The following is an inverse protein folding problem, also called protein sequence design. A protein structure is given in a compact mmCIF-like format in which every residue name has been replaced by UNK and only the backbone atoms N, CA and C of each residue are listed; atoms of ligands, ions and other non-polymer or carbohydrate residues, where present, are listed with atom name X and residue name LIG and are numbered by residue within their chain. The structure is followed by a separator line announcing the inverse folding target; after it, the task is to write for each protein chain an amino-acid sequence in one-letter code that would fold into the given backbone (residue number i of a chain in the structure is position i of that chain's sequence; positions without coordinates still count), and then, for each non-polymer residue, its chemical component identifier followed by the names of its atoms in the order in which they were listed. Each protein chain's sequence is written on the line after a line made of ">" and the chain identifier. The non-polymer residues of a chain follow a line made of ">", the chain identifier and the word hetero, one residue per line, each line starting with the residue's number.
data_IF_988539111155
#
_entry.id   IF_988539111155
#
_cell.length_a   1.000
_cell.length_b   1.000
_cell.length_c   1.000
_cell.angle_alpha   90.00
_cell.angle_beta   90.00
_cell.angle_gamma   90.00
#
_symmetry.space_group_name_H-M   'P 1'
#
loop_
_entity.id
_entity.type
_entity.pdbx_description
1 polymer ?
#
# COMPACT_ATOMS: atom_id res chain seq x y z
N UNK A 1 -39.76 35.03 -19.07
CA UNK A 1 -38.53 34.46 -18.66
C UNK A 1 -38.59 33.71 -17.42
N UNK A 2 -38.97 32.35 -17.13
CA UNK A 2 -39.10 31.31 -15.96
C UNK A 2 -37.21 31.29 -15.58
N UNK A 3 -37.65 31.97 -13.80
CA UNK A 3 -36.09 31.51 -13.08
C UNK A 3 -36.50 30.37 -12.52
N UNK A 4 -35.44 29.42 -12.86
CA UNK A 4 -35.65 27.63 -12.11
C UNK A 4 -34.75 28.06 -10.67
N UNK A 5 -35.21 28.34 -10.12
CA UNK A 5 -35.01 28.13 -7.93
C UNK A 5 -34.37 26.35 -8.08
N UNK A 6 -33.04 26.66 -7.93
CA UNK A 6 -32.44 25.30 -7.91
C UNK A 6 -32.60 25.08 -6.06
N UNK A 7 -33.82 24.42 -5.69
CA UNK A 7 -33.44 23.92 -4.41
C UNK A 7 -32.61 22.83 -3.90
N UNK A 8 -31.74 23.91 -3.22
CA UNK A 8 -30.59 22.79 -2.65
C UNK A 8 -31.00 21.95 -1.15
N UNK A 9 -31.12 20.43 -1.86
CA UNK A 9 -31.53 20.16 -0.47
C UNK A 9 -30.30 19.95 0.47
N UNK A 10 -30.23 19.93 1.78
CA UNK A 10 -29.05 19.42 2.91
C UNK A 10 -29.09 18.44 2.50
N UNK A 11 -27.51 17.77 2.45
CA UNK A 11 -27.87 16.33 2.68
C UNK A 11 -27.38 15.55 1.26
N UNK A 12 -27.74 16.19 0.09
CA UNK A 12 -27.67 15.69 -1.20
C UNK A 12 -26.53 16.67 -1.50
N UNK A 13 -24.88 15.89 -2.05
CA UNK A 13 -24.21 16.41 -2.53
C UNK A 13 -24.77 17.30 -3.69
N UNK A 14 -24.19 18.61 -4.43
CA UNK A 14 -24.72 18.85 -5.44
C UNK A 14 -23.87 18.93 -7.05
N UNK A 15 -23.61 17.80 -6.78
CA UNK A 15 -22.01 17.23 -8.44
C UNK A 15 -23.40 16.13 -8.44
N UNK A 16 -23.98 16.15 -9.81
CA UNK A 16 -24.86 15.48 -10.17
C UNK A 16 -23.95 14.32 -11.03
N UNK A 17 -22.41 14.42 -11.03
CA UNK A 17 -21.22 13.02 -11.54
C UNK A 17 -20.51 12.17 -10.66
N UNK A 18 -21.51 12.90 -9.26
CA UNK A 18 -20.64 12.53 -8.29
C UNK A 18 -19.05 12.56 -7.75
N UNK A 19 -18.26 12.23 -7.21
CA UNK A 19 -17.33 12.45 -5.99
C UNK A 19 -16.75 11.33 -7.86
N UNK A 20 -15.85 11.80 -8.56
CA UNK A 20 -15.42 10.86 -9.34
C UNK A 20 -14.25 9.96 -8.40
N UNK A 21 -14.46 8.66 -8.92
CA UNK A 21 -14.40 7.56 -8.27
C UNK A 21 -12.56 7.80 -7.79
N UNK A 22 -12.38 7.23 -6.61
CA UNK A 22 -10.90 7.60 -6.07
C UNK A 22 -9.59 7.26 -6.24
N UNK A 23 -10.22 5.91 -7.61
CA UNK A 23 -9.11 4.97 -8.22
C UNK A 23 -8.30 5.42 -9.54
N UNK A 24 -9.00 6.70 -10.26
CA UNK A 24 -7.95 7.28 -11.05
C UNK A 24 -6.94 7.46 -10.59
N UNK A 25 -5.76 6.83 -10.92
CA UNK A 25 -4.14 7.34 -10.39
C UNK A 25 -3.91 7.54 -11.98
N UNK A 26 -3.75 8.95 -12.66
CA UNK A 26 -3.48 9.49 -13.63
C UNK A 26 -1.97 9.23 -13.95
N UNK A 27 -1.03 9.42 -13.00
CA UNK A 27 0.21 9.20 -12.70
C UNK A 27 1.24 7.94 -13.25
N UNK A 28 -0.07 6.54 -12.68
CA UNK A 28 0.19 5.46 -12.91
C UNK A 28 0.11 4.97 -14.41
N UNK A 29 -1.18 5.57 -14.66
CA UNK A 29 -1.99 5.41 -15.94
C UNK A 29 -0.85 5.99 -17.12
N UNK A 30 0.13 7.32 -17.44
CA UNK A 30 0.77 7.56 -17.66
C UNK A 30 2.07 7.09 -17.76
N UNK A 31 2.53 6.44 -16.49
CA UNK A 31 3.93 5.11 -16.49
C UNK A 31 3.52 4.05 -16.99
N UNK A 32 2.13 3.53 -17.31
CA UNK A 32 1.74 2.34 -17.78
C UNK A 32 1.80 2.60 -19.29
N UNK A 33 1.69 4.03 -19.65
CA UNK A 33 1.14 4.13 -21.22
C UNK A 33 2.60 4.66 -21.81
N UNK A 34 3.80 5.02 -21.36
CA UNK A 34 5.04 5.77 -21.23
C UNK A 34 6.29 4.38 -21.65
N UNK A 35 5.94 3.12 -20.83
CA UNK A 35 6.46 2.07 -20.72
C UNK A 35 6.10 1.49 -22.35
N UNK A 36 4.69 1.38 -22.49
CA UNK A 36 3.96 0.97 -23.47
C UNK A 36 4.60 1.43 -25.25
N UNK A 37 4.64 2.66 -25.16
CA UNK A 37 4.84 3.45 -26.78
C UNK A 37 5.60 4.54 -26.44
N UNK A 38 6.08 5.26 -27.42
CA UNK A 38 7.17 6.55 -27.64
C UNK A 38 6.14 8.23 -27.79
N UNK A 39 6.20 8.83 -26.48
CA UNK A 39 4.66 9.76 -26.63
C UNK A 39 5.27 10.96 -26.94
N UNK A 40 4.61 11.62 -28.02
CA UNK A 40 4.54 13.22 -28.57
C UNK A 40 3.76 13.48 -27.87
N UNK A 41 3.89 14.49 -27.49
CA UNK A 41 2.77 15.75 -26.80
C UNK A 41 2.91 15.73 -25.33
N UNK A 42 3.39 16.86 -24.85
CA UNK A 42 3.75 17.35 -23.39
C UNK A 42 2.39 17.59 -22.36
N UNK A 43 1.62 16.42 -21.57
CA UNK A 43 1.24 16.92 -20.72
C UNK A 43 2.59 17.17 -19.63
N UNK A 44 2.56 17.74 -18.31
CA UNK A 44 3.60 17.75 -17.85
C UNK A 44 4.11 16.13 -16.58
N UNK A 45 2.76 16.15 -17.00
CA UNK A 45 3.18 14.19 -16.17
C UNK A 45 3.50 13.60 -17.04
N UNK A 46 3.23 13.28 -18.59
CA UNK A 46 4.00 12.43 -19.47
C UNK A 46 5.69 12.89 -19.27
N UNK A 47 5.98 13.98 -19.26
CA UNK A 47 7.39 14.39 -18.76
C UNK A 47 7.65 14.03 -17.75
N UNK A 48 7.51 13.78 -16.94
CA UNK A 48 7.67 13.39 -15.62
C UNK A 48 7.86 12.21 -15.70
N UNK A 49 6.66 11.20 -16.14
CA UNK A 49 6.57 9.56 -16.16
C UNK A 49 8.40 9.27 -16.81
N UNK A 50 8.20 10.23 -18.34
CA UNK A 50 9.24 9.47 -19.41
C UNK A 50 10.98 10.01 -18.22
N UNK A 51 10.70 10.69 -18.07
CA UNK A 51 12.15 11.06 -17.28
C UNK A 51 12.07 10.36 -15.60
N UNK A 52 11.29 9.98 -15.14
CA UNK A 52 11.29 8.73 -14.33
C UNK A 52 11.51 7.34 -15.10
N UNK A 53 11.01 7.03 -16.03
CA UNK A 53 12.02 5.71 -16.70
C UNK A 53 12.84 5.89 -17.63
N UNK A 54 13.42 7.06 -17.99
CA UNK A 54 14.73 6.75 -17.87
C UNK A 54 15.66 6.85 -16.96
N UNK A 55 15.25 7.48 -16.21
CA UNK A 55 16.41 7.24 -14.60
C UNK A 55 16.51 5.96 -14.13
N UNK A 56 14.94 5.19 -14.03
CA UNK A 56 15.22 3.68 -14.11
C UNK A 56 16.00 2.77 -15.09
N UNK A 57 16.00 3.41 -16.15
CA UNK A 57 16.97 2.13 -17.01
C UNK A 57 18.22 2.37 -17.40
N UNK A 58 18.50 4.13 -16.46
CA UNK A 58 20.09 4.39 -17.10
C UNK A 58 20.99 4.73 -15.80
N UNK A 59 20.04 4.71 -14.42
CA UNK A 59 20.86 4.84 -13.05
C UNK A 59 20.90 6.15 -12.89
N UNK A 60 20.64 7.44 -13.88
CA UNK A 60 20.97 8.88 -14.25
C UNK A 60 19.74 9.73 -14.45
N UNK A 61 19.51 10.69 -13.82
CA UNK A 61 18.59 11.68 -13.89
C UNK A 61 18.96 12.50 -15.13
N UNK A 62 18.26 13.37 -15.62
CA UNK A 62 18.69 14.24 -16.40
C UNK A 62 17.55 15.19 -16.81
N UNK A 63 17.88 16.73 -16.06
CA UNK A 63 17.17 17.56 -15.82
C UNK A 63 16.83 18.45 -17.13
N UNK A 64 15.66 19.06 -17.74
CA UNK A 64 15.66 20.05 -18.68
C UNK A 64 16.57 21.26 -18.41
N UNK A 65 17.36 21.52 -17.32
CA UNK A 65 18.51 22.40 -16.93
C UNK A 65 19.89 21.71 -17.64
N UNK A 66 19.96 20.60 -18.69
CA UNK A 66 20.87 20.17 -18.60
C UNK A 66 21.92 19.18 -17.71
N UNK A 67 21.55 19.41 -16.24
CA UNK A 67 21.82 18.68 -15.13
C UNK A 67 21.86 17.53 -14.91
N UNK A 68 22.98 16.63 -15.03
CA UNK A 68 23.20 15.27 -14.53
C UNK A 68 23.13 15.19 -13.48
N UNK A 69 22.03 14.04 -13.05
CA UNK A 69 22.37 13.61 -11.30
C UNK A 69 22.50 12.11 -11.88
N UNK A 70 23.60 11.64 -10.81
CA UNK A 70 24.14 10.37 -10.76
C UNK A 70 23.10 9.09 -9.73
N UNK A 71 22.09 8.75 -9.72
CA UNK A 71 21.45 7.83 -8.58
C UNK A 71 22.42 7.10 -7.84
N UNK A 72 22.64 7.36 -6.67
CA UNK A 72 22.98 5.53 -6.21
C UNK A 72 22.01 4.88 -6.03
N UNK A 73 22.42 3.49 -5.76
CA UNK A 73 21.86 2.01 -5.42
C UNK A 73 20.95 2.41 -4.82
N UNK A 74 20.96 2.68 -3.87
CA UNK A 74 19.54 3.60 -2.46
C UNK A 74 18.55 4.18 -3.27
N UNK A 75 18.70 4.94 -4.19
CA UNK A 75 18.04 6.21 -4.60
C UNK A 75 17.40 5.52 -5.54
N UNK A 76 18.03 4.68 -6.32
CA UNK A 76 17.46 3.91 -7.43
C UNK A 76 16.24 2.66 -7.51
N UNK A 77 16.96 2.08 -6.04
CA UNK A 77 15.88 1.16 -5.05
C UNK A 77 14.71 1.85 -4.96
N UNK A 78 14.85 3.15 -4.08
CA UNK A 78 13.86 3.82 -3.82
C UNK A 78 12.42 3.98 -4.82
N UNK A 79 13.23 4.76 -6.06
CA UNK A 79 12.38 5.18 -7.36
C UNK A 79 11.77 3.42 -7.31
N UNK A 80 12.13 2.63 -8.15
CA UNK A 80 11.83 1.39 -8.51
C UNK A 80 10.40 0.97 -7.36
N UNK A 81 10.91 0.87 -6.45
CA UNK A 81 9.36 0.83 -5.23
C UNK A 81 8.81 1.30 -5.58
N UNK A 82 9.36 2.97 -5.59
CA UNK A 82 7.78 3.90 -5.87
C UNK A 82 7.00 3.54 -6.85
N UNK A 83 7.69 3.12 -8.28
CA UNK A 83 7.23 2.84 -9.25
C UNK A 83 6.62 1.71 -9.27
N UNK A 84 6.76 0.72 -8.27
CA UNK A 84 6.25 -0.19 -8.35
C UNK A 84 4.36 -0.40 -7.66
N UNK A 85 4.83 0.74 -6.79
CA UNK A 85 3.36 1.08 -5.95
C UNK A 85 2.47 1.88 -6.33
N UNK A 86 3.11 2.46 -7.41
CA UNK A 86 2.33 3.51 -7.95
C UNK A 86 1.34 2.20 -9.38
N UNK A 87 2.42 2.02 -10.19
CA UNK A 87 2.04 1.51 -11.60
C UNK A 87 0.91 0.00 -10.98
N UNK A 88 1.37 -0.99 -10.21
CA UNK A 88 0.80 -2.20 -10.15
C UNK A 88 -0.83 -1.78 -9.11
N UNK A 89 -0.67 -0.75 -8.40
CA UNK A 89 -2.04 -0.18 -7.51
C UNK A 89 -1.21 -1.09 -5.98
N UNK A 90 -0.37 -0.67 -5.50
CA UNK A 90 0.85 -1.13 -4.16
C UNK A 90 -0.90 -1.87 -2.90
N UNK A 91 -0.16 -3.43 -3.02
CA UNK A 91 -0.26 -4.18 -2.07
C UNK A 91 -1.64 -3.56 -1.07
N UNK A 92 -2.62 -2.92 -1.52
CA UNK A 92 -3.66 -1.97 -0.41
C UNK A 92 -3.68 -3.34 0.60
N UNK A 93 -3.49 -3.04 1.43
CA UNK A 93 -4.05 -3.83 2.85
C UNK A 93 -5.15 -3.91 3.20
N UNK A 94 -6.00 -3.10 2.65
CA UNK A 94 -7.63 -3.30 2.68
C UNK A 94 -8.08 -4.25 1.89
N UNK A 95 -7.80 -4.38 0.09
CA UNK A 95 -8.10 -5.39 -0.05
C UNK A 95 -7.69 -7.34 0.16
N UNK A 96 -6.51 -7.10 0.98
CA UNK A 96 -5.94 -8.33 1.59
C UNK A 96 -6.61 -8.32 3.45
N UNK A 97 -7.35 -7.38 3.97
CA UNK A 97 -8.71 -7.86 5.14
C UNK A 97 -9.80 -8.04 4.42
N UNK A 98 -10.34 -7.66 3.46
CA UNK A 98 -11.66 -8.56 2.41
C UNK A 98 -12.06 -9.71 2.43
N UNK A 99 -10.76 -10.21 1.63
CA UNK A 99 -10.11 -11.36 0.84
C UNK A 99 -10.35 -12.81 2.37
N UNK A 100 -9.54 -12.18 3.52
CA UNK A 100 -9.28 -12.70 4.36
C UNK A 100 -10.71 -12.86 5.17
N UNK A 101 -11.14 -11.90 5.39
CA UNK A 101 -13.19 -11.67 6.14
C UNK A 101 -13.55 -12.83 5.08
N UNK A 102 -14.03 -12.85 4.18
CA UNK A 102 -14.47 -13.69 2.63
C UNK A 102 -13.92 -15.41 3.47
N UNK A 103 -12.60 -15.37 3.24
CA UNK A 103 -12.49 -16.55 3.21
C UNK A 103 -12.46 -17.13 4.82
N UNK A 104 -12.39 -16.30 5.89
CA UNK A 104 -13.01 -16.78 7.30
C UNK A 104 -14.44 -17.31 7.07
N UNK A 105 -15.49 -16.64 6.75
CA UNK A 105 -16.67 -16.75 6.25
C UNK A 105 -16.80 -18.11 5.93
N UNK A 106 -16.45 -18.68 4.84
CA UNK A 106 -16.58 -19.97 3.91
C UNK A 106 -15.71 -21.09 5.27
N UNK A 107 -14.94 -20.78 5.93
CA UNK A 107 -14.31 -21.63 6.90
C UNK A 107 -15.56 -22.08 7.82
N UNK A 108 -16.01 -20.88 8.47
CA UNK A 108 -17.25 -21.45 9.53
C UNK A 108 -18.53 -21.87 8.69
N UNK A 109 -18.83 -21.43 7.24
CA UNK A 109 -19.71 -22.44 7.10
C UNK A 109 -19.47 -23.62 6.58
N UNK A 110 -18.47 -24.12 6.44
CA UNK A 110 -17.19 -25.29 6.09
C UNK A 110 -17.74 -25.90 7.35
N UNK A 111 -16.99 -25.65 8.70
CA UNK A 111 -17.29 -26.27 9.67
C UNK A 111 -18.74 -26.16 10.54
N UNK A 112 -19.48 -24.89 10.11
CA UNK A 112 -20.71 -25.70 10.64
C UNK A 112 -21.60 -26.54 10.33
N UNK A 113 -21.31 -27.04 9.02
CA UNK A 113 -21.84 -28.37 8.35
C UNK A 113 -20.86 -29.78 8.98
N UNK A 114 -19.72 -29.69 9.60
CA UNK A 114 -19.11 -30.79 10.21
C UNK A 114 -20.41 -30.64 11.52
N UNK A 115 -20.88 -31.27 12.26
CA UNK A 115 -21.42 -31.46 13.35
C UNK A 115 -20.38 -32.52 13.71
N UNK A 116 -19.57 -31.77 14.50
CA UNK A 116 -18.75 -31.89 15.76
C UNK A 116 -19.76 -32.05 16.50
N UNK A 117 -20.68 -32.61 17.30
CA UNK A 117 -21.65 -32.55 18.77
C UNK A 117 -20.22 -33.01 19.23
N UNK A 118 -19.59 -32.18 19.98
CA UNK A 118 -19.02 -32.73 20.97
C UNK A 118 -19.35 -34.28 21.84
N UNK A 119 -18.79 -35.47 21.35
CA UNK A 119 -19.04 -36.50 22.36
C UNK A 119 -18.51 -36.04 23.47
N UNK A 120 -19.53 -36.01 24.06
CA UNK A 120 -19.35 -35.73 26.25
C UNK A 120 -18.52 -37.12 26.25
N UNK A 121 -17.17 -37.13 26.04
CA UNK A 121 -16.30 -37.76 26.81
C UNK A 121 -15.47 -37.33 27.43
N UNK A 122 -16.05 -36.48 28.29
CA UNK A 122 -15.38 -36.22 29.83
C UNK A 122 -14.40 -37.03 30.44
N UNK A 123 -13.38 -36.76 29.70
CA UNK A 123 -11.90 -37.30 30.13
C UNK A 123 -11.67 -35.51 30.59
N UNK A 124 -11.29 -35.23 31.95
CA UNK A 124 -10.92 -33.99 32.04
C UNK A 124 -9.28 -33.55 31.68
N UNK A 125 -9.16 -32.69 31.68
CA UNK A 125 -7.30 -32.58 30.87
C UNK A 125 -6.85 -32.22 32.53
N UNK A 126 -5.56 -32.85 32.50
CA UNK A 126 -4.84 -32.72 33.68
C UNK A 126 -4.56 -31.73 33.77
N UNK A 127 -4.37 -31.19 35.07
CA UNK A 127 -4.02 -29.85 35.17
C UNK A 127 -2.94 -29.41 34.34
N UNK A 128 -2.56 -28.30 33.82
CA UNK A 128 -1.66 -28.24 32.87
C UNK A 128 0.38 -27.55 33.99
N UNK A 129 1.03 -27.70 33.81
CA UNK A 129 2.25 -27.73 34.81
C UNK A 129 1.92 -26.20 34.67
N UNK A 130 2.27 -25.54 35.70
CA UNK A 130 2.23 -24.36 35.83
C UNK A 130 3.55 -23.40 35.04
N UNK A 131 3.38 -22.52 34.64
CA UNK A 131 4.44 -21.76 33.81
C UNK A 131 5.73 -21.63 34.97
N UNK A 132 6.90 -22.28 34.84
CA UNK A 132 8.16 -21.60 35.68
C UNK A 132 8.62 -20.14 35.04
N UNK A 133 8.24 -19.35 35.93
CA UNK A 133 8.69 -17.78 35.79
C UNK A 133 10.45 -18.05 35.64
N UNK A 134 10.63 -17.76 34.47
CA UNK A 134 12.28 -17.45 34.14
C UNK A 134 12.16 -15.86 34.11
N UNK A 135 13.58 -16.11 35.49
CA UNK A 135 13.96 -14.31 35.74
C UNK A 135 14.37 -13.45 34.56
N UNK A 136 14.17 -12.81 34.44
CA UNK A 136 14.48 -11.41 33.93
C UNK A 136 16.15 -11.66 33.65
N UNK A 137 16.79 -11.57 31.94
CA UNK A 137 18.04 -11.01 31.73
C UNK A 137 18.77 -9.91 32.27
N UNK A 138 19.95 -9.83 32.97
CA UNK A 138 20.49 -8.40 33.79
C UNK A 138 20.49 -7.73 32.60
N UNK A 139 20.28 -6.53 33.16
CA UNK A 139 20.71 -4.95 32.00
C UNK A 139 22.18 -5.55 31.76
N UNK A 140 22.29 -5.14 30.46
CA UNK A 140 23.46 -4.62 29.79
C UNK A 140 24.24 -3.76 30.51
N UNK A 141 25.97 -3.65 30.45
CA UNK A 141 26.40 -2.20 31.14
C UNK A 141 26.70 -1.04 29.53
N UNK A 142 26.23 0.30 29.69
CA UNK A 142 26.24 0.74 28.96
C UNK A 142 27.78 1.09 28.41
N UNK A 143 28.64 1.37 26.96
CA UNK A 143 29.59 1.56 27.17
C UNK A 143 29.82 3.00 27.17
N UNK A 144 30.94 3.33 28.17
CA UNK A 144 31.14 4.51 27.81
C UNK A 144 31.83 5.46 27.14
N UNK A 145 31.24 5.93 26.22
CA UNK A 145 31.57 6.98 25.35
C UNK A 145 33.20 7.80 25.76
N UNK A 146 34.33 7.84 25.61
CA UNK A 146 35.32 8.94 25.36
C UNK A 146 35.25 9.65 24.50
N UNK A 147 35.02 11.20 25.17
CA UNK A 147 34.88 12.70 24.17
C UNK A 147 36.51 12.33 24.72
N UNK A 148 37.73 12.54 23.44
CA UNK A 148 38.61 12.99 23.44
C UNK A 148 38.27 14.81 23.11
N UNK A 149 39.23 15.45 23.54
CA UNK A 149 38.64 17.10 22.91
C UNK A 149 39.69 17.03 21.62
#
# INVERSE_FOLDING_TARGET
>A
MAQTATSWRTGKSGNPNGRPPMRTRPLATALREIGAESVAERENRTAVASLVWRALRTGKLELDSGTQLQLTAKEWLDLLKWVHQHVDGGLNRKDQYTEARDQQSQLEELFADLDLSPDDDETAPDPAPTPTTVPAPAPTPEPLLHTQS
#
